data_IF_650608581571
#
_entry.id   IF_650608581571
#
_cell.length_a   1.000
_cell.length_b   1.000
_cell.length_c   1.000
_cell.angle_alpha   90.00
_cell.angle_beta   90.00
_cell.angle_gamma   90.00
#
_symmetry.space_group_name_H-M   'P 1'
#
loop_
_entity.id
_entity.type
_entity.pdbx_description
1 polymer ?
#
# COMPACT_ATOMS: atom_id res chain seq x y z
N UNK A 1 -4.21 -5.79 -14.83
CA UNK A 1 -2.85 -5.17 -14.63
C UNK A 1 -3.64 -3.77 -13.60
N UNK A 2 -2.97 -4.17 -12.36
CA UNK A 2 -3.21 -3.19 -11.15
C UNK A 2 -2.95 -2.23 -11.56
N UNK A 3 -3.82 -0.77 -11.70
CA UNK A 3 -3.25 0.30 -11.90
C UNK A 3 -3.53 1.64 -10.46
N UNK A 4 -2.45 1.78 -9.84
CA UNK A 4 -2.53 2.72 -8.33
C UNK A 4 -3.38 4.09 -9.76
N UNK A 5 -4.73 4.52 -8.89
CA UNK A 5 -4.78 5.91 -9.19
C UNK A 5 -4.11 7.02 -8.33
N UNK A 6 -3.86 8.16 -9.28
CA UNK A 6 -3.22 9.41 -9.31
C UNK A 6 -3.76 10.78 -8.89
N UNK A 7 -4.96 10.57 -9.12
CA UNK A 7 -5.82 11.54 -9.45
C UNK A 7 -5.87 12.29 -7.56
N UNK A 8 -5.20 13.56 -7.51
CA UNK A 8 -4.94 14.16 -6.02
C UNK A 8 -6.31 14.60 -5.73
N UNK A 9 -7.25 14.60 -6.12
CA UNK A 9 -8.45 15.24 -5.29
C UNK A 9 -9.18 13.86 -4.68
N UNK A 10 -8.75 12.71 -4.63
CA UNK A 10 -9.12 11.45 -4.36
C UNK A 10 -8.22 10.94 -3.02
N UNK A 11 -8.84 11.18 -2.00
CA UNK A 11 -8.18 10.80 -0.04
C UNK A 11 -6.91 9.62 -0.92
N UNK A 12 -5.57 10.03 -0.28
CA UNK A 12 -4.76 8.64 -0.34
C UNK A 12 -5.19 7.32 -0.05
N UNK A 13 -5.56 7.31 1.10
CA UNK A 13 -6.06 5.98 1.85
C UNK A 13 -7.40 5.60 1.15
N UNK A 14 -8.46 6.78 0.32
CA UNK A 14 -9.25 5.30 -0.84
C UNK A 14 -8.64 5.34 -1.97
N UNK A 15 -7.72 5.59 -2.80
CA UNK A 15 -7.20 5.13 -3.61
C UNK A 15 -6.15 4.29 -3.78
N UNK A 16 -5.31 3.61 -2.32
CA UNK A 16 -4.63 3.02 -1.95
C UNK A 16 -5.66 1.45 -1.57
N UNK A 17 -6.76 1.99 -1.06
CA UNK A 17 -7.82 0.73 -0.90
C UNK A 17 -8.62 -0.21 -2.03
N UNK A 18 -8.53 1.01 -2.96
CA UNK A 18 -9.20 0.53 -4.32
C UNK A 18 -7.64 -0.22 -4.99
N UNK A 19 -6.60 -0.24 -5.17
CA UNK A 19 -5.54 -0.54 -4.95
C UNK A 19 -5.31 -1.93 -4.62
N UNK A 20 -5.63 -2.26 -3.64
CA UNK A 20 -5.34 -3.12 -2.86
C UNK A 20 -6.95 -4.12 -2.95
N UNK A 21 -7.81 -3.78 -3.66
CA UNK A 21 -8.92 -4.51 -3.86
C UNK A 21 -8.54 -5.04 -5.58
N UNK A 22 -8.25 -4.16 -6.70
CA UNK A 22 -7.67 -4.77 -7.79
C UNK A 22 -6.21 -5.94 -7.43
N UNK A 23 -5.60 -5.44 -6.05
CA UNK A 23 -4.31 -6.64 -6.48
C UNK A 23 -4.83 -8.08 -5.82
N UNK A 24 -5.92 -8.20 -5.11
CA UNK A 24 -6.73 -8.94 -4.31
C UNK A 24 -7.71 -10.02 -5.70
N UNK A 25 -8.50 -9.06 -6.44
CA UNK A 25 -9.02 -9.76 -7.64
C UNK A 25 -7.98 -10.09 -8.55
N UNK A 26 -6.33 -9.75 -8.72
CA UNK A 26 -5.15 -10.45 -9.56
C UNK A 26 -4.45 -11.90 -8.57
N UNK A 27 -5.14 -12.27 -7.77
CA UNK A 27 -4.65 -12.95 -6.97
C UNK A 27 -3.49 -12.91 -6.05
N UNK A 28 -3.28 -11.45 -6.23
CA UNK A 28 -1.72 -10.70 -5.48
C UNK A 28 -2.04 -10.32 -3.82
N UNK A 29 -3.03 -11.63 -3.57
CA UNK A 29 -3.72 -11.69 -2.06
C UNK A 29 -2.55 -11.13 -0.74
N UNK A 30 -1.52 -11.26 -0.58
CA UNK A 30 -0.33 -10.96 0.15
C UNK A 30 -0.22 -9.53 -0.29
N UNK A 31 0.06 -8.88 -1.20
CA UNK A 31 0.58 -7.62 -1.76
C UNK A 31 -0.71 -6.57 -1.14
N UNK A 32 -2.06 -7.20 -1.15
CA UNK A 32 -3.05 -6.75 -1.05
C UNK A 32 -3.34 -6.19 0.58
N UNK A 33 -3.20 -7.21 1.62
CA UNK A 33 -3.18 -7.24 2.62
C UNK A 33 -2.06 -6.29 3.39
N UNK A 34 -0.94 -6.26 2.78
CA UNK A 34 0.42 -5.41 2.96
C UNK A 34 -0.33 -4.00 2.84
N UNK A 35 -1.18 -3.77 1.64
CA UNK A 35 -1.09 -2.35 1.44
C UNK A 35 -2.73 -1.93 2.14
N UNK A 36 -3.37 -2.61 2.52
CA UNK A 36 -4.47 -2.54 3.74
C UNK A 36 -3.77 -2.02 5.09
N UNK A 37 -2.75 -2.62 5.69
CA UNK A 37 -1.88 -2.52 6.59
C UNK A 37 -1.50 -1.54 7.02
N UNK A 38 -0.50 -1.12 5.91
CA UNK A 38 -0.12 0.52 5.64
C UNK A 38 -0.84 1.53 5.47
N UNK A 39 -2.06 1.01 4.82
CA UNK A 39 -3.52 2.57 5.13
C UNK A 39 -3.73 2.18 6.26
N UNK A 40 -3.91 1.32 6.91
CA UNK A 40 -4.33 1.49 8.69
C UNK A 40 -3.31 2.21 9.44
N UNK A 41 -2.12 2.18 9.36
CA UNK A 41 -1.02 2.97 9.96
C UNK A 41 -0.81 4.34 10.21
N UNK A 42 -1.54 4.62 8.51
CA UNK A 42 -1.56 6.18 8.09
C UNK A 42 -2.05 6.49 8.51
N UNK A 43 -3.72 5.91 8.65
CA UNK A 43 -4.99 6.59 9.40
C UNK A 43 -4.47 7.08 10.53
N UNK A 44 -4.16 5.76 11.35
CA UNK A 44 -3.27 6.21 12.99
C UNK A 44 -2.63 7.22 12.97
N UNK A 45 -1.62 7.51 12.23
CA UNK A 45 -0.67 8.39 12.34
C UNK A 45 -1.43 9.98 12.06
N UNK A 46 -2.22 9.86 10.79
CA UNK A 46 -3.17 11.08 10.70
C UNK A 46 -3.86 11.33 11.98
N UNK A 47 -4.59 10.69 12.35
CA UNK A 47 -5.46 10.46 14.03
C UNK A 47 -4.55 10.95 15.09
N UNK A 48 -3.22 10.71 15.30
CA UNK A 48 -2.39 11.22 15.98
C UNK A 48 -1.84 12.66 15.65
N UNK A 49 -2.21 13.16 14.39
CA UNK A 49 -1.36 14.37 13.94
C UNK A 49 -0.45 14.76 13.69
N UNK A 50 0.24 13.53 13.23
CA UNK A 50 1.44 12.84 12.66
C UNK A 50 1.70 12.63 10.90
N UNK A 51 1.14 14.10 10.15
CA UNK A 51 1.51 13.59 8.95
C UNK A 51 2.34 13.39 8.28
N UNK A 52 3.54 13.91 8.53
CA UNK A 52 4.82 13.52 7.71
C UNK A 52 5.02 11.56 7.92
N UNK A 53 4.65 11.17 9.13
CA UNK A 53 5.21 10.15 9.68
C UNK A 53 4.25 9.10 8.86
N UNK A 54 3.10 9.59 8.37
CA UNK A 54 1.91 8.92 8.09
C UNK A 54 2.10 8.19 6.44
N UNK A 55 2.87 9.93 6.04
CA UNK A 55 3.47 9.70 4.31
C UNK A 55 4.38 8.51 4.44
N UNK A 56 5.81 8.95 5.05
CA UNK A 56 7.12 7.82 5.59
C UNK A 56 6.35 6.50 5.79
N UNK A 57 5.33 6.19 6.04
CA UNK A 57 4.95 4.79 6.92
C UNK A 57 4.66 3.95 5.21
N UNK A 58 3.76 5.09 4.72
CA UNK A 58 3.17 4.54 3.69
C UNK A 58 4.11 4.17 2.42
N UNK A 59 5.00 5.13 2.66
CA UNK A 59 5.17 4.93 1.07
C UNK A 59 6.80 3.89 1.31
N UNK A 60 7.50 3.71 2.93
CA UNK A 60 8.46 2.35 3.24
C UNK A 60 7.68 1.06 3.03
N UNK A 61 6.36 1.35 3.27
CA UNK A 61 5.56 0.07 3.10
C UNK A 61 5.37 -0.83 1.85
N UNK A 62 5.39 0.65 0.49
CA UNK A 62 5.10 0.38 -0.56
C UNK A 62 6.15 -0.31 -1.33
N UNK A 63 7.84 -0.07 -1.01
CA UNK A 63 9.18 -0.41 -1.43
C UNK A 63 9.37 -1.71 -0.50
N UNK A 64 8.98 -1.93 0.88
CA UNK A 64 8.81 -3.21 1.37
C UNK A 64 8.32 -4.44 0.93
N UNK A 65 7.09 -4.11 0.16
CA UNK A 65 6.40 -5.28 -0.74
C UNK A 65 7.22 -5.59 -2.05
N UNK A 66 7.65 -4.61 -3.01
CA UNK A 66 9.15 -4.83 -3.94
C UNK A 66 9.57 -5.54 -3.53
N UNK A 67 10.63 -5.60 -2.26
CA UNK A 67 11.42 -6.34 -1.97
C UNK A 67 11.38 -7.70 -1.82
N UNK A 68 10.25 -8.22 -1.26
CA UNK A 68 10.12 -9.16 -0.91
C UNK A 68 9.50 -10.03 -1.90
N UNK A 69 9.01 -9.39 -3.27
CA UNK A 69 8.37 -9.81 -4.68
C UNK A 69 10.39 -10.67 -5.31
N UNK A 70 10.76 -9.63 -5.22
CA UNK A 70 12.23 -9.48 -5.83
C UNK A 70 12.55 -10.82 -5.31
N UNK A 71 12.54 -11.00 -3.55
CA UNK A 71 13.57 -12.47 -3.06
C UNK A 71 12.84 -13.83 -3.24
N UNK A 72 11.74 -14.10 -3.75
CA UNK A 72 11.08 -14.73 -3.89
C UNK A 72 11.02 -15.47 -4.86
N UNK A 73 11.84 -14.91 -5.97
CA UNK A 73 11.68 -15.23 -7.50
C UNK A 73 13.18 -15.82 -7.59
N UNK A 74 14.40 -15.75 -6.76
CA UNK A 74 15.77 -16.08 -6.75
C UNK A 74 15.69 -17.46 -6.61
N UNK A 75 14.77 -18.17 -5.54
CA UNK A 75 14.83 -19.35 -5.15
C UNK A 75 14.09 -20.38 -5.76
N UNK A 76 13.93 -20.40 -7.47
CA UNK A 76 13.25 -21.37 -8.36
C UNK A 76 14.75 -22.00 -8.79
#
# INVERSE_FOLDING_TARGET
MAMFDTDPSTPLSVRALAFADTLELEGRKGAAAAVRQAVYEYRSLLAAGRPLDALVSLHTAAHGVERRHSHGEMAR
#
